data_IF_203749823736
#
_entry.id   IF_203749823736
#
_cell.length_a   1.000
_cell.length_b   1.000
_cell.length_c   1.000
_cell.angle_alpha   90.00
_cell.angle_beta   90.00
_cell.angle_gamma   90.00
#
_symmetry.space_group_name_H-M   'P 1'
#
loop_
_entity.id
_entity.type
_entity.pdbx_description
1 polymer ?
#
# COMPACT_ATOMS: atom_id res chain seq x y z
N UNK A 1 -9.40 -17.69 -11.37
CA UNK A 1 -8.38 -17.96 -10.91
C UNK A 1 -7.18 -17.10 -10.10
N UNK A 2 -7.23 -16.81 -9.14
CA UNK A 2 -6.21 -15.94 -8.56
C UNK A 2 -4.69 -17.20 -7.37
N UNK A 3 -3.85 -16.87 -7.86
CA UNK A 3 -2.93 -17.83 -7.46
C UNK A 3 -1.68 -16.61 -7.14
N UNK A 4 -0.74 -17.36 -6.19
CA UNK A 4 0.94 -16.69 -5.73
C UNK A 4 1.57 -17.76 -6.23
N UNK A 5 2.93 -17.27 -6.49
CA UNK A 5 3.83 -18.59 -7.13
C UNK A 5 4.52 -18.72 -6.13
N UNK A 6 4.92 -17.77 -5.11
CA UNK A 6 6.16 -18.38 -3.95
C UNK A 6 5.78 -17.41 -2.07
N UNK A 7 5.98 -18.00 -1.23
CA UNK A 7 5.26 -19.31 -1.91
C UNK A 7 4.16 -19.59 -2.51
N UNK A 8 4.12 -20.96 -2.86
CA UNK A 8 2.70 -21.27 -3.76
C UNK A 8 1.53 -21.04 -2.44
N UNK A 9 0.39 -20.51 -3.52
CA UNK A 9 -0.91 -20.20 -2.70
C UNK A 9 -1.50 -19.96 -4.08
N UNK A 10 -2.84 -20.53 -3.82
CA UNK A 10 -4.14 -20.42 -3.94
C UNK A 10 -5.20 -19.45 -3.50
N UNK A 11 -5.08 -18.60 -4.08
CA UNK A 11 -5.60 -17.42 -2.98
C UNK A 11 -7.52 -17.24 -3.24
N UNK A 12 -7.72 -17.49 -4.74
CA UNK A 12 -9.12 -17.50 -4.81
C UNK A 12 -9.40 -18.30 -6.08
N UNK A 13 -10.42 -19.05 -6.07
CA UNK A 13 -11.64 -19.87 -7.07
C UNK A 13 -12.66 -19.23 -7.29
N UNK A 14 -13.21 -18.72 -8.72
CA UNK A 14 -14.65 -18.80 -9.33
C UNK A 14 -14.99 -17.47 -8.61
N UNK A 15 -14.04 -16.61 -7.89
CA UNK A 15 -14.75 -15.53 -7.21
C UNK A 15 -14.74 -15.13 -5.64
N UNK A 16 -14.17 -16.52 -4.98
CA UNK A 16 -14.22 -16.86 -3.93
C UNK A 16 -13.20 -17.03 -3.19
N UNK A 17 -12.70 -16.70 -1.75
CA UNK A 17 -11.32 -16.35 -1.23
C UNK A 17 -11.34 -18.26 -0.54
N UNK A 18 -10.18 -18.78 -0.92
CA UNK A 18 -9.82 -20.05 -0.40
C UNK A 18 -8.90 -20.29 0.60
N UNK A 19 -8.32 -19.32 0.87
CA UNK A 19 -7.45 -19.11 2.33
C UNK A 19 -8.64 -18.52 3.16
N UNK A 20 -7.89 -19.20 4.33
CA UNK A 20 -8.45 -18.59 5.67
C UNK A 20 -7.60 -17.04 6.00
N UNK A 21 -6.61 -16.89 4.96
CA UNK A 21 -6.68 -15.00 5.29
C UNK A 21 -7.39 -13.95 4.96
N UNK A 22 -7.84 -13.43 6.55
CA UNK A 22 -8.73 -12.73 6.10
C UNK A 22 -8.63 -10.75 6.02
N UNK A 23 -7.25 -11.30 4.90
CA UNK A 23 -6.87 -9.78 4.45
C UNK A 23 -7.61 -9.67 2.91
N UNK A 24 -7.34 -11.03 2.49
CA UNK A 24 -7.55 -11.31 0.70
C UNK A 24 -9.32 -11.05 0.77
N UNK A 25 -9.29 -10.37 -0.41
CA UNK A 25 -10.56 -10.18 -0.45
C UNK A 25 -10.98 -10.10 -2.45
N UNK A 26 -11.92 -10.74 -2.87
CA UNK A 26 -12.36 -10.47 -4.33
C UNK A 26 -13.24 -9.85 -4.35
N UNK A 27 -13.46 -8.75 -5.34
CA UNK A 27 -14.26 -7.97 -5.77
C UNK A 27 -15.05 -8.26 -6.76
N UNK A 28 -16.17 -8.96 -7.36
CA UNK A 28 -16.79 -9.23 -8.56
C UNK A 28 -16.79 -7.93 -9.15
N UNK A 29 -17.28 -7.91 -10.73
CA UNK A 29 -17.10 -7.44 -11.45
C UNK A 29 -19.22 -6.85 -11.24
N UNK A 30 -19.39 -5.17 -11.13
CA UNK A 30 -20.98 -5.08 -11.02
C UNK A 30 -21.50 -5.21 -12.51
N UNK A 31 -22.38 -6.17 -12.67
CA UNK A 31 -23.12 -6.43 -13.76
C UNK A 31 -23.95 -5.48 -14.36
N UNK A 32 -24.23 -4.01 -13.32
CA UNK A 32 -24.86 -3.09 -13.56
C UNK A 32 -24.38 -1.72 -14.07
N UNK A 33 -23.30 -2.08 -14.13
CA UNK A 33 -22.53 -0.78 -14.28
C UNK A 33 -21.93 -0.77 -15.86
N UNK A 34 -23.20 -0.42 -16.87
CA UNK A 34 -23.01 0.09 -18.07
C UNK A 34 -21.90 0.78 -19.02
N UNK A 35 -21.21 1.54 -17.93
CA UNK A 35 -20.28 2.34 -17.82
C UNK A 35 -18.73 2.09 -17.76
N UNK A 36 -18.51 0.67 -17.28
CA UNK A 36 -17.00 0.01 -17.31
C UNK A 36 -17.12 -1.11 -17.78
N UNK A 37 -15.95 -1.39 -18.42
CA UNK A 37 -15.60 -2.19 -19.74
C UNK A 37 -15.40 -3.07 -18.63
N UNK A 38 -15.45 -3.08 -17.33
CA UNK A 38 -14.59 -3.96 -16.23
C UNK A 38 -15.36 -5.26 -15.88
N UNK A 39 -15.57 -6.16 -16.71
CA UNK A 39 -16.06 -7.60 -16.06
C UNK A 39 -14.83 -8.76 -15.48
N UNK A 40 -14.12 -7.50 -14.70
CA UNK A 40 -12.85 -8.32 -14.26
C UNK A 40 -12.89 -8.49 -12.85
N UNK A 41 -11.87 -9.52 -12.45
CA UNK A 41 -12.43 -9.92 -11.08
C UNK A 41 -11.47 -9.47 -10.24
N UNK A 42 -11.13 -8.28 -9.28
CA UNK A 42 -10.52 -7.65 -8.91
C UNK A 42 -10.26 -8.43 -7.43
N UNK A 43 -8.79 -8.67 -6.86
CA UNK A 43 -7.72 -9.32 -6.17
C UNK A 43 -7.17 -8.47 -5.39
N UNK A 44 -7.96 -7.75 -3.71
CA UNK A 44 -7.55 -7.19 -3.13
C UNK A 44 -6.83 -7.68 -1.82
N UNK A 45 -5.71 -7.53 -1.26
CA UNK A 45 -5.26 -7.98 -0.09
C UNK A 45 -5.22 -6.25 0.61
N UNK A 46 -5.59 -6.44 1.83
CA UNK A 46 -5.96 -5.43 2.81
C UNK A 46 -4.73 -5.76 4.00
N UNK A 47 -3.91 -4.59 4.42
CA UNK A 47 -3.27 -4.32 5.55
C UNK A 47 -1.76 -5.11 4.84
N UNK A 48 -1.14 -4.55 3.66
CA UNK A 48 -0.12 -5.15 2.86
C UNK A 48 1.20 -5.56 3.92
N UNK A 49 1.80 -6.68 3.82
CA UNK A 49 3.16 -7.00 4.69
C UNK A 49 4.00 -7.25 3.73
N UNK A 50 5.65 -7.09 4.54
CA UNK A 50 6.73 -7.68 3.29
C UNK A 50 6.59 -8.40 3.07
N UNK A 51 5.75 -9.55 3.70
CA UNK A 51 6.01 -11.19 3.13
C UNK A 51 4.97 -11.17 1.65
N UNK A 52 3.93 -10.20 1.51
CA UNK A 52 3.04 -9.97 0.62
C UNK A 52 3.92 -10.19 -0.57
N UNK A 53 5.22 -9.60 -0.80
CA UNK A 53 5.86 -9.09 -2.26
C UNK A 53 5.72 -10.12 -2.82
N UNK A 54 5.59 -10.28 -3.96
CA UNK A 54 5.54 -11.42 -4.92
C UNK A 54 5.02 -11.61 -6.41
N UNK A 55 4.97 -12.59 -7.35
CA UNK A 55 4.44 -12.86 -8.25
C UNK A 55 2.90 -13.35 -7.78
N UNK A 56 1.92 -12.71 -8.07
CA UNK A 56 0.60 -12.97 -8.53
C UNK A 56 0.19 -12.89 -9.64
N UNK A 57 -0.74 -14.36 -9.87
CA UNK A 57 -1.36 -14.74 -11.22
C UNK A 57 -2.96 -15.03 -11.43
N UNK A 58 -3.41 -14.04 -12.26
CA UNK A 58 -4.97 -14.28 -12.37
C UNK A 58 -5.05 -15.41 -13.70
N UNK A 59 -5.83 -16.42 -13.88
CA UNK A 59 -5.68 -17.27 -14.79
C UNK A 59 -7.32 -17.83 -15.00
N UNK A 60 -7.90 -17.94 -16.67
CA UNK A 60 -9.02 -18.25 -17.14
C UNK A 60 -9.32 -19.15 -17.13
N UNK A 61 -10.17 -20.33 -17.06
CA UNK A 61 -10.78 -21.45 -16.14
C UNK A 61 -10.96 -22.28 -17.93
N UNK A 62 -10.64 -21.29 -18.93
CA UNK A 62 -10.70 -21.64 -20.38
C UNK A 62 -9.61 -22.68 -21.18
N UNK A 63 -9.83 -23.30 -21.72
CA UNK A 63 -8.46 -24.19 -22.64
C UNK A 63 -8.84 -23.92 -23.71
N UNK A 64 -7.16 -23.24 -24.46
CA UNK A 64 -6.24 -23.34 -23.56
C UNK A 64 -6.27 -22.26 -22.37
N UNK A 65 -5.68 -22.17 -20.96
CA UNK A 65 -5.88 -20.99 -20.08
C UNK A 65 -5.19 -19.86 -20.19
N UNK A 66 -5.55 -19.13 -20.10
CA UNK A 66 -5.15 -17.13 -20.18
C UNK A 66 -4.80 -17.15 -18.86
N UNK A 67 -4.04 -15.88 -18.89
CA UNK A 67 -3.37 -15.56 -17.61
C UNK A 67 -2.43 -14.44 -17.67
N UNK A 68 -2.75 -13.36 -16.61
CA UNK A 68 -2.35 -12.08 -16.59
C UNK A 68 -0.85 -12.37 -15.32
N UNK A 69 -0.23 -11.49 -15.41
CA UNK A 69 1.28 -11.89 -14.32
C UNK A 69 1.39 -10.72 -13.56
N UNK A 70 1.39 -10.34 -12.53
CA UNK A 70 1.15 -8.86 -11.56
C UNK A 70 2.51 -9.04 -10.26
N UNK A 71 3.45 -8.51 -10.71
CA UNK A 71 4.15 -7.99 -9.48
C UNK A 71 3.80 -7.26 -8.02
N UNK A 72 3.91 -7.39 -6.89
CA UNK A 72 3.50 -6.85 -5.80
C UNK A 72 5.12 -6.77 -5.31
N UNK A 73 5.33 -5.17 -5.39
CA UNK A 73 6.47 -5.31 -4.49
C UNK A 73 6.01 -3.96 -3.50
N UNK A 74 6.52 -4.25 -1.90
CA UNK A 74 6.05 -4.11 -0.93
C UNK A 74 7.42 -2.65 -0.20
N UNK A 75 7.21 -1.62 -0.11
CA UNK A 75 8.14 -0.73 0.28
C UNK A 75 7.55 -0.10 1.80
N UNK A 76 8.55 0.52 2.41
CA UNK A 76 8.34 0.24 3.48
C UNK A 76 8.74 1.96 3.62
N UNK A 77 7.39 3.15 4.04
CA UNK A 77 7.54 4.41 4.19
C UNK A 77 8.92 4.90 5.22
N UNK A 78 9.34 6.51 4.65
CA UNK A 78 10.49 7.17 5.30
C UNK A 78 10.23 8.28 5.63
N UNK A 79 10.36 8.64 6.44
CA UNK A 79 10.45 10.37 7.01
C UNK A 79 11.71 10.87 7.44
N UNK A 80 11.92 12.01 6.78
CA UNK A 80 13.44 11.99 7.41
C UNK A 80 13.35 13.77 7.37
N UNK A 81 13.72 14.63 8.44
CA UNK A 81 13.85 15.85 9.00
C UNK A 81 15.37 16.71 8.09
N UNK A 82 15.41 17.14 7.31
CA UNK A 82 16.54 18.16 6.96
C UNK A 82 17.14 18.65 8.04
N UNK A 83 19.14 18.63 7.68
CA UNK A 83 19.70 19.29 8.34
C UNK A 83 20.30 18.17 9.63
N UNK A 84 21.19 18.68 10.44
CA UNK A 84 21.75 17.92 11.82
C UNK A 84 20.14 17.23 12.44
N UNK A 85 20.76 15.89 12.94
CA UNK A 85 20.01 16.04 14.59
C UNK A 85 19.80 16.48 15.32
N UNK A 86 20.85 17.45 15.75
CA UNK A 86 21.06 18.35 16.62
C UNK A 86 21.29 19.99 15.58
N UNK A 87 20.10 20.83 16.24
CA UNK A 87 20.08 22.11 16.01
C UNK A 87 19.97 23.36 17.17
N UNK A 88 21.03 24.21 17.21
CA UNK A 88 21.66 25.46 17.92
C UNK A 88 20.78 26.44 17.62
N UNK A 89 20.19 27.33 18.07
CA UNK A 89 19.33 28.50 17.89
C UNK A 89 18.85 29.38 18.74
N UNK A 90 19.58 30.51 18.28
CA UNK A 90 19.37 31.96 19.30
C UNK A 90 18.37 32.12 19.59
N UNK A 91 17.95 32.36 20.95
CA UNK A 91 16.22 32.67 21.68
C UNK A 91 15.86 33.88 20.68
N UNK A 92 14.59 33.76 20.44
CA UNK A 92 13.43 34.49 19.49
C UNK A 92 14.12 33.84 17.98
N UNK A 93 14.77 33.44 17.57
CA UNK A 93 14.33 33.22 16.11
C UNK A 93 13.37 32.05 16.19
N UNK A 94 12.93 31.52 14.63
CA UNK A 94 11.95 30.53 14.55
C UNK A 94 12.61 29.26 13.93
N UNK A 95 12.31 28.25 14.73
CA UNK A 95 12.27 27.04 14.26
C UNK A 95 12.03 26.76 13.02
N UNK A 96 12.70 26.33 11.57
CA UNK A 96 12.40 25.53 10.88
C UNK A 96 12.68 24.28 10.33
N UNK A 97 11.59 23.60 10.09
CA UNK A 97 11.82 21.81 9.91
C UNK A 97 10.89 21.45 8.98
N UNK A 98 11.76 20.71 7.61
CA UNK A 98 11.53 20.79 6.63
C UNK A 98 11.44 18.77 6.97
N UNK A 99 10.48 18.36 6.31
CA UNK A 99 10.25 16.96 6.59
C UNK A 99 10.09 16.83 4.82
N UNK A 100 10.94 15.33 4.11
CA UNK A 100 10.51 14.41 3.21
C UNK A 100 10.60 13.61 3.58
N UNK A 101 8.95 12.85 2.47
CA UNK A 101 8.40 11.60 2.86
C UNK A 101 9.65 10.94 1.22
N UNK A 102 9.85 9.29 1.80
CA UNK A 102 10.48 8.62 0.73
C UNK A 102 9.51 7.35 0.67
N UNK A 103 9.24 6.75 -0.33
CA UNK A 103 8.81 5.47 -0.50
C UNK A 103 6.89 5.50 -0.18
N UNK A 104 6.59 6.66 -0.60
CA UNK A 104 5.24 6.97 -0.12
C UNK A 104 4.37 6.78 -1.64
N UNK A 105 3.47 5.62 -1.51
CA UNK A 105 2.11 5.78 -2.50
C UNK A 105 1.40 6.44 -2.96
N UNK A 106 1.16 7.28 -1.66
CA UNK A 106 -0.05 7.84 -1.98
C UNK A 106 0.47 9.28 -1.07
N UNK A 107 0.19 10.81 -1.51
CA UNK A 107 0.31 12.01 -0.54
C UNK A 107 -0.04 11.77 0.32
N UNK A 108 0.07 11.72 1.87
CA UNK A 108 -0.49 11.70 2.75
C UNK A 108 -1.82 12.83 3.39
N UNK A 109 -2.38 12.22 4.17
CA UNK A 109 -3.49 13.36 4.29
C UNK A 109 -3.16 14.68 5.50
N UNK A 110 -2.57 13.85 7.01
CA UNK A 110 -2.26 14.61 8.01
C UNK A 110 -1.10 14.48 9.11
N UNK A 111 0.22 15.73 8.69
CA UNK A 111 1.10 16.11 9.83
C UNK A 111 0.83 15.66 11.31
N UNK A 112 1.68 14.86 11.49
CA UNK A 112 1.83 14.70 12.97
C UNK A 112 2.97 15.17 13.52
N UNK A 113 3.56 16.24 14.42
CA UNK A 113 4.85 16.36 15.27
C UNK A 113 4.88 16.47 16.25
N UNK A 114 6.03 15.31 16.68
CA UNK A 114 6.12 15.14 18.30
C UNK A 114 7.15 15.54 18.92
N UNK A 115 6.74 16.17 20.43
CA UNK A 115 8.48 16.90 20.84
C UNK A 115 8.15 16.21 22.37
N UNK A 116 9.13 15.28 22.87
CA UNK A 116 9.03 14.47 23.98
C UNK A 116 7.82 13.51 24.36
N UNK A 117 7.49 12.91 23.13
CA UNK A 117 5.92 12.00 23.13
C UNK A 117 4.87 12.66 22.71
N UNK A 118 4.76 14.20 23.14
CA UNK A 118 3.38 14.52 22.94
C UNK A 118 3.52 15.40 21.49
N UNK A 119 2.31 15.53 21.23
CA UNK A 119 1.84 16.06 19.72
C UNK A 119 1.73 17.25 19.72
N UNK A 120 2.25 17.82 19.16
CA UNK A 120 2.67 19.92 18.69
C UNK A 120 1.91 20.18 17.59
N UNK A 121 0.82 21.14 17.88
CA UNK A 121 -0.14 21.30 16.37
C UNK A 121 1.36 22.95 16.18
N UNK A 122 1.76 22.07 14.91
CA UNK A 122 2.72 22.68 13.73
C UNK A 122 1.87 23.10 12.79
N UNK A 123 1.63 23.82 12.21
CA UNK A 123 1.29 23.96 10.64
C UNK A 123 1.93 23.28 9.73
N UNK A 124 1.10 22.29 9.54
CA UNK A 124 1.54 21.49 8.44
C UNK A 124 0.28 20.34 7.97
N UNK A 125 0.39 19.22 7.03
CA UNK A 125 -0.06 18.44 6.74
C UNK A 125 0.50 17.23 5.74
N UNK A 126 0.24 15.99 6.16
CA UNK A 126 0.46 14.66 5.54
C UNK A 126 0.78 13.59 6.85
N UNK A 127 0.91 12.41 6.66
CA UNK A 127 0.25 11.42 7.72
C UNK A 127 0.71 10.08 7.37
N UNK A 128 2.31 10.22 7.81
CA UNK A 128 3.16 8.74 6.94
C UNK A 128 2.75 7.82 8.30
N UNK A 129 1.93 7.22 8.39
CA UNK A 129 1.75 5.68 9.36
C UNK A 129 3.03 4.64 8.54
N UNK A 130 4.28 4.09 9.60
CA UNK A 130 4.77 3.33 8.64
C UNK A 130 3.62 1.93 8.26
N UNK A 131 3.37 1.98 7.05
CA UNK A 131 2.64 1.12 6.05
C UNK A 131 3.32 0.55 4.74
N UNK A 132 3.04 -0.71 5.01
CA UNK A 132 3.94 -1.24 3.67
C UNK A 132 3.06 -0.93 2.80
N UNK A 133 3.98 0.06 1.18
CA UNK A 133 3.19 0.49 0.14
C UNK A 133 3.08 -0.44 -0.97
N UNK A 134 2.01 -0.61 -2.35
CA UNK A 134 2.04 -1.25 -3.05
C UNK A 134 2.43 -0.51 -4.28
N UNK A 135 3.53 -1.16 -5.16
CA UNK A 135 3.83 -0.65 -5.91
C UNK A 135 3.50 -1.80 -7.45
N UNK A 136 2.62 -1.34 -8.64
CA UNK A 136 2.40 -2.37 -9.46
C UNK A 136 3.15 -1.92 -10.85
N UNK A 137 4.13 -3.16 -11.22
CA UNK A 137 4.71 -2.63 -12.64
C UNK A 137 4.56 -3.32 -14.21
#
# INVERSE_FOLDING_TARGET
MWSRDLPFALLAIDGEPHLEDPRIWVEKPNMNDTESDTSDWILAIRKVEREDNGTYKCQTSDHPPKYILTHLFTVEAMAIIDGPKEKFMKGGSRLRLVCHFHNVTQVPETIFWFKLEQVVRIRGHGFARTSYFIFLS
#
